data_IF_541669523135
#
_entry.id   IF_541669523135
#
_cell.length_a   1.000
_cell.length_b   1.000
_cell.length_c   1.000
_cell.angle_alpha   90.00
_cell.angle_beta   90.00
_cell.angle_gamma   90.00
#
_symmetry.space_group_name_H-M   'P 1'
#
loop_
_entity.id
_entity.type
_entity.pdbx_description
1 polymer ?
#
# COMPACT_ATOMS: atom_id res chain seq x y z
N UNK A 1 -0.31 10.02 10.94
CA UNK A 1 -1.16 9.23 10.59
C UNK A 1 -1.94 10.07 9.82
N UNK A 2 -2.53 9.13 8.50
CA UNK A 2 -3.09 10.01 6.95
C UNK A 2 -4.15 10.16 7.03
N UNK A 3 -5.15 10.78 7.08
CA UNK A 3 -6.33 10.59 6.90
C UNK A 3 -6.75 11.11 5.61
N UNK A 4 -7.46 10.29 4.22
CA UNK A 4 -7.57 10.17 2.97
C UNK A 4 -9.33 10.95 2.81
N UNK A 5 -9.15 12.13 3.04
CA UNK A 5 -10.17 12.67 2.42
C UNK A 5 -10.58 12.77 0.98
N UNK A 6 -11.69 12.36 0.06
CA UNK A 6 -12.07 11.68 -0.96
C UNK A 6 -11.92 13.16 -1.95
N UNK A 7 -11.15 13.90 -2.20
CA UNK A 7 -11.57 14.30 -3.29
C UNK A 7 -11.08 13.67 -4.73
N UNK A 8 -12.08 14.03 -5.91
CA UNK A 8 -12.36 13.33 -7.19
C UNK A 8 -11.03 12.79 -7.71
N UNK A 9 -9.30 13.03 -7.65
CA UNK A 9 -7.98 12.38 -8.27
C UNK A 9 -7.01 12.08 -6.84
N UNK A 10 -7.87 11.41 -5.66
CA UNK A 10 -7.21 11.13 -4.64
C UNK A 10 -6.43 9.46 -4.09
N UNK A 11 -5.83 9.30 -3.83
CA UNK A 11 -5.56 8.03 -3.83
C UNK A 11 -7.28 7.13 -2.89
N UNK A 12 -6.91 5.62 -3.62
CA UNK A 12 -8.56 5.13 -2.28
C UNK A 12 -9.82 5.66 -2.87
N UNK A 13 -10.27 6.31 -3.99
CA UNK A 13 -11.17 7.32 -4.76
C UNK A 13 -12.68 6.30 -4.44
N UNK A 14 -12.14 4.73 -5.03
CA UNK A 14 -12.82 3.86 -4.59
C UNK A 14 -12.62 2.85 -3.48
N UNK A 15 -12.14 3.39 -2.45
CA UNK A 15 -11.80 2.80 -1.43
C UNK A 15 -10.88 1.62 -0.91
N UNK A 16 -10.66 0.84 -0.01
CA UNK A 16 -9.25 -0.36 -0.43
C UNK A 16 -9.58 -1.48 -0.90
N UNK A 17 -9.42 -1.30 -2.38
CA UNK A 17 -9.14 -2.35 -2.84
C UNK A 17 -7.99 -3.08 -2.29
N UNK A 18 -7.89 -4.53 -2.73
CA UNK A 18 -6.60 -5.16 -2.20
C UNK A 18 -5.76 -4.69 -3.71
N UNK A 19 -4.67 -4.24 -3.36
CA UNK A 19 -3.23 -4.15 -4.41
C UNK A 19 -2.89 -5.28 -4.44
N UNK A 20 -2.62 -6.03 -6.13
CA UNK A 20 -1.91 -6.97 -6.51
C UNK A 20 -0.76 -6.51 -7.04
N UNK A 21 -0.17 -7.70 -7.81
CA UNK A 21 0.99 -7.31 -9.14
C UNK A 21 0.32 -7.25 -10.10
N UNK A 22 0.26 -5.99 -10.96
CA UNK A 22 0.03 -5.01 -12.06
C UNK A 22 -0.75 -4.09 -11.80
N UNK A 23 -1.32 -4.07 -10.80
CA UNK A 23 -2.34 -2.67 -9.91
C UNK A 23 -1.22 -1.44 -10.30
N UNK A 24 -1.94 -0.37 -10.71
CA UNK A 24 -1.48 1.09 -11.09
C UNK A 24 -2.44 2.00 -10.75
N UNK A 25 -1.49 2.70 -10.32
CA UNK A 25 -2.05 4.12 -9.87
C UNK A 25 -2.08 5.01 -8.67
N UNK A 26 -2.53 5.99 -7.70
CA UNK A 26 -2.03 6.21 -6.56
C UNK A 26 -1.87 5.99 -5.51
N UNK A 27 -2.71 4.90 -5.16
CA UNK A 27 -3.28 3.91 -4.40
C UNK A 27 -1.81 3.27 -4.30
N UNK A 28 -0.95 3.06 -5.21
CA UNK A 28 0.19 1.90 -5.48
C UNK A 28 1.69 2.79 -4.97
N UNK A 29 1.55 4.13 -5.38
CA UNK A 29 2.08 5.43 -4.86
C UNK A 29 2.39 5.68 -3.24
N UNK A 30 1.02 5.86 -2.66
CA UNK A 30 0.76 5.62 -1.37
C UNK A 30 1.58 4.64 -0.63
N UNK A 31 0.77 3.40 -1.37
CA UNK A 31 1.68 2.25 -0.39
C UNK A 31 3.02 1.88 -0.24
N UNK A 32 3.43 2.55 -1.71
CA UNK A 32 5.32 2.56 -2.23
C UNK A 32 5.88 3.25 -1.48
N UNK A 33 5.64 4.44 -0.73
CA UNK A 33 6.25 5.89 -0.14
C UNK A 33 5.92 5.37 1.25
N UNK A 34 4.76 4.36 1.73
CA UNK A 34 4.57 4.24 3.52
C UNK A 34 5.66 2.97 3.75
N UNK A 35 6.03 1.96 2.60
CA UNK A 35 6.77 0.70 2.57
C UNK A 35 7.90 1.20 3.00
N UNK A 36 7.95 2.36 2.09
CA UNK A 36 9.50 2.96 2.12
C UNK A 36 9.44 4.21 3.78
N UNK A 37 8.87 4.44 3.97
CA UNK A 37 9.00 5.38 5.27
C UNK A 37 9.04 4.45 6.31
N UNK A 38 8.54 2.72 6.50
CA UNK A 38 9.22 2.07 7.23
C UNK A 38 10.33 0.90 7.00
N UNK A 39 10.70 1.66 5.91
CA UNK A 39 12.35 0.98 5.23
C UNK A 39 12.34 -0.31 4.78
N UNK A 40 11.09 -0.60 4.31
CA UNK A 40 10.71 -1.95 3.56
C UNK A 40 11.01 -1.72 1.58
N UNK A 41 10.87 -0.72 1.20
CA UNK A 41 10.84 -0.54 -0.18
C UNK A 41 11.70 0.58 -0.42
N UNK A 42 12.89 -0.18 -1.53
CA UNK A 42 13.82 1.08 -1.78
C UNK A 42 14.05 0.92 -3.59
N UNK A 43 12.79 0.92 -4.01
CA UNK A 43 12.69 1.13 -5.01
C UNK A 43 11.72 2.73 -5.44
N UNK A 44 11.34 2.87 -6.84
CA UNK A 44 10.82 4.03 -7.26
C UNK A 44 8.92 4.39 -7.09
N UNK A 45 8.49 5.43 -6.67
CA UNK A 45 7.32 5.88 -6.32
C UNK A 45 6.64 6.02 -7.53
N UNK A 46 6.87 5.09 -8.86
CA UNK A 46 5.91 5.02 -10.01
C UNK A 46 4.69 4.72 -9.77
N UNK A 47 3.73 4.01 -8.50
CA UNK A 47 2.62 3.56 -8.83
C UNK A 47 2.54 2.82 -9.18
N UNK A 48 3.50 1.22 -10.07
CA UNK A 48 2.98 0.13 -10.40
C UNK A 48 3.45 -0.70 -9.66
N UNK A 49 2.81 -1.66 -9.39
CA UNK A 49 2.48 -2.37 -8.39
C UNK A 49 3.25 -3.72 -9.12
N UNK A 50 4.72 -3.84 -9.72
CA UNK A 50 5.34 -5.00 -9.70
C UNK A 50 6.23 -6.00 -8.54
N UNK A 51 7.14 -6.88 -8.97
CA UNK A 51 7.87 -7.63 -8.20
C UNK A 51 8.51 -7.04 -7.04
N UNK A 52 9.29 -5.61 -7.35
CA UNK A 52 9.65 -5.18 -5.76
C UNK A 52 8.84 -4.92 -4.79
N UNK A 53 7.71 -4.34 -5.30
CA UNK A 53 6.63 -3.81 -4.30
C UNK A 53 6.23 -4.98 -3.48
N UNK A 54 5.98 -5.80 -4.45
CA UNK A 54 5.22 -6.80 -3.55
C UNK A 54 6.67 -7.38 -2.64
N UNK A 55 7.63 -7.83 -2.89
CA UNK A 55 8.56 -8.30 -1.91
C UNK A 55 8.68 -7.42 -0.63
N UNK A 56 8.67 -5.71 -0.85
CA UNK A 56 8.30 -4.88 0.23
C UNK A 56 7.31 -4.86 0.88
N UNK A 57 6.09 -5.07 0.44
CA UNK A 57 4.85 -6.03 0.95
C UNK A 57 4.56 -6.91 2.05
N UNK A 58 5.13 -8.07 1.44
CA UNK A 58 5.48 -8.92 2.40
C UNK A 58 6.02 -8.93 3.20
N UNK A 59 7.58 -8.51 3.00
CA UNK A 59 8.59 -8.46 4.24
C UNK A 59 8.07 -7.49 5.05
N UNK A 60 7.26 -6.74 5.10
CA UNK A 60 6.62 -5.40 5.78
C UNK A 60 5.41 -6.63 6.73
N UNK A 61 4.58 -7.46 6.01
CA UNK A 61 3.63 -8.03 6.24
C UNK A 61 4.14 -8.76 7.68
N UNK A 62 5.28 -9.49 6.59
CA UNK A 62 5.90 -10.63 7.93
C UNK A 62 6.47 -9.80 9.33
N UNK A 63 7.11 -8.80 9.04
CA UNK A 63 7.59 -7.85 10.27
C UNK A 63 6.43 -7.84 11.41
N UNK A 64 4.92 -7.51 10.75
CA UNK A 64 3.72 -6.96 11.42
C UNK A 64 3.44 -8.19 12.25
N UNK A 65 3.88 -9.78 11.80
CA UNK A 65 2.92 -10.70 12.03
C UNK A 65 1.68 -11.12 11.35
N UNK A 66 1.83 -10.57 9.75
CA UNK A 66 0.62 -10.70 8.95
C UNK A 66 0.62 -11.91 7.94
N UNK A 67 -0.10 -12.40 7.17
CA UNK A 67 0.36 -13.53 6.07
C UNK A 67 1.48 -12.73 4.85
N UNK A 68 2.11 -13.02 4.61
CA UNK A 68 2.96 -12.49 3.43
C UNK A 68 2.52 -12.74 2.29
N UNK A 69 1.37 -12.75 2.10
CA UNK A 69 0.70 -12.90 0.52
C UNK A 69 1.22 -12.33 -0.66
N UNK A 70 2.11 -10.90 -0.35
CA UNK A 70 1.59 -9.94 -0.60
C UNK A 70 0.84 -9.18 -1.94
N UNK A 71 0.15 -9.43 -1.13
CA UNK A 71 -1.23 -8.37 -1.68
C UNK A 71 -1.07 -7.18 -0.56
N UNK A 72 -2.19 -6.35 -1.13
CA UNK A 72 -2.17 -5.04 -0.01
C UNK A 72 -3.64 -5.32 0.25
N UNK A 73 -4.08 -5.86 1.23
CA UNK A 73 -5.42 -6.19 2.28
C UNK A 73 -5.76 -5.33 3.09
N UNK A 74 -7.27 -5.31 3.82
CA UNK A 74 -7.42 -4.21 4.48
C UNK A 74 -6.67 -4.04 5.79
N UNK A 75 -6.10 -5.27 6.14
CA UNK A 75 -5.58 -5.93 7.40
C UNK A 75 -3.86 -4.72 7.01
N UNK A 76 -3.17 -5.33 5.80
CA UNK A 76 -2.06 -4.68 5.56
C UNK A 76 -2.06 -3.26 5.33
N UNK A 77 -3.15 -2.40 5.07
CA UNK A 77 -3.39 -0.89 4.74
C UNK A 77 -3.92 -0.14 6.42
N UNK A 78 -4.33 -1.20 6.87
CA UNK A 78 -4.10 -0.84 8.79
C UNK A 78 -3.02 -0.79 9.14
N UNK A 79 -2.13 -1.53 8.86
CA UNK A 79 -1.07 -1.40 9.33
C UNK A 79 0.24 -0.72 8.68
N UNK A 80 0.09 -0.53 7.52
CA UNK A 80 0.45 0.86 6.80
C UNK A 80 0.37 2.20 7.17
N UNK A 81 -1.06 2.42 8.37
CA UNK A 81 -1.69 3.21 8.51
C UNK A 81 -2.40 3.90 7.73
N UNK A 82 -3.36 3.50 6.85
CA UNK A 82 -4.22 4.08 5.56
C UNK A 82 -5.41 3.50 6.61
N UNK A 83 -6.48 4.71 6.40
CA UNK A 83 -7.74 4.40 7.24
C UNK A 83 -8.17 5.10 5.96
N UNK A 84 -9.19 4.40 5.42
CA UNK A 84 -10.93 5.24 4.92
C UNK A 84 -11.40 5.78 6.22
N UNK A 85 -11.73 7.18 5.70
CA UNK A 85 -12.64 7.78 6.66
C UNK A 85 -13.77 7.94 5.77
N UNK A 86 -14.87 7.33 6.28
CA UNK A 86 -16.39 7.22 5.41
C UNK A 86 -16.65 8.81 6.17
#
# INVERSE_FOLDING_TARGET
KVFIVGGVDGPFTFGLNPLTQGSKGADVVEVQKRLSGYGFYNGPYDGIYEYKTKEAVMAFQKANGLDPSGNVDAATYEALGIFLFE
#
